data_IF_202782297063
#
_entry.id   IF_202782297063
#
_cell.length_a   1.000
_cell.length_b   1.000
_cell.length_c   1.000
_cell.angle_alpha   90.00
_cell.angle_beta   90.00
_cell.angle_gamma   90.00
#
_symmetry.space_group_name_H-M   'P 1'
#
loop_
_entity.id
_entity.type
_entity.pdbx_description
1 polymer ?
#
# COMPACT_ATOMS: atom_id res chain seq x y z
N UNK A 1 -94.91 -23.59 2.42
CA UNK A 1 -95.46 -24.70 3.48
C UNK A 1 -95.23 -25.90 3.02
N UNK A 2 -94.57 -26.67 4.15
CA UNK A 2 -95.08 -28.25 4.09
C UNK A 2 -93.92 -29.13 2.97
N UNK A 3 -92.82 -29.27 3.17
CA UNK A 3 -92.35 -30.63 2.95
C UNK A 3 -91.89 -31.55 4.17
N UNK A 4 -92.46 -32.77 4.61
CA UNK A 4 -92.12 -33.24 5.46
C UNK A 4 -90.96 -34.49 5.56
N UNK A 5 -90.49 -35.14 6.63
CA UNK A 5 -89.09 -34.99 7.22
C UNK A 5 -88.56 -36.67 6.94
N UNK A 6 -87.25 -36.91 7.11
CA UNK A 6 -86.49 -37.44 7.79
C UNK A 6 -86.54 -39.29 7.87
N UNK A 7 -84.85 -39.58 8.02
CA UNK A 7 -84.16 -40.27 8.26
C UNK A 7 -84.29 -41.48 7.27
N UNK A 8 -82.70 -41.96 6.75
CA UNK A 8 -82.14 -43.20 7.48
C UNK A 8 -80.69 -42.81 7.59
N UNK A 9 -79.98 -42.72 8.36
CA UNK A 9 -79.34 -43.87 9.30
C UNK A 9 -78.02 -44.98 8.05
N UNK A 10 -76.95 -44.17 8.42
CA UNK A 10 -75.39 -45.10 8.16
C UNK A 10 -74.71 -44.34 9.52
N UNK A 11 -74.19 -45.44 9.99
CA UNK A 11 -73.88 -45.78 11.57
C UNK A 11 -72.01 -45.79 10.84
N UNK A 12 -71.06 -44.81 11.43
CA UNK A 12 -70.12 -44.74 10.71
C UNK A 12 -68.74 -44.96 11.96
N UNK A 13 -68.28 -45.55 12.55
CA UNK A 13 -67.35 -45.79 13.50
C UNK A 13 -66.76 -44.60 13.98
N UNK A 14 -66.11 -44.49 15.78
CA UNK A 14 -65.08 -43.91 16.01
C UNK A 14 -63.71 -44.06 15.14
N UNK A 15 -62.94 -42.67 14.71
CA UNK A 15 -61.73 -42.85 14.04
C UNK A 15 -60.45 -42.78 15.74
N UNK A 16 -59.94 -43.57 16.28
CA UNK A 16 -58.81 -43.03 17.02
C UNK A 16 -58.08 -42.04 16.59
N UNK A 17 -57.52 -41.01 17.81
CA UNK A 17 -56.60 -40.32 17.64
C UNK A 17 -55.30 -40.98 17.34
N UNK A 18 -54.78 -41.29 16.25
CA UNK A 18 -53.32 -41.53 15.80
C UNK A 18 -52.29 -40.41 15.96
N UNK A 19 -51.73 -40.16 16.98
CA UNK A 19 -50.70 -38.58 17.03
C UNK A 19 -49.61 -39.62 15.82
N UNK A 20 -49.09 -38.47 15.18
CA UNK A 20 -48.33 -38.86 14.26
C UNK A 20 -46.87 -38.99 14.78
N UNK A 21 -46.58 -40.24 15.01
CA UNK A 21 -45.70 -40.45 15.27
C UNK A 21 -44.23 -40.05 14.86
N UNK A 22 -43.47 -38.67 15.33
CA UNK A 22 -42.86 -38.08 15.15
C UNK A 22 -41.35 -38.88 14.90
N UNK A 23 -41.02 -39.28 13.78
CA UNK A 23 -40.41 -40.51 13.38
C UNK A 23 -38.58 -39.29 14.09
N UNK A 24 -37.99 -40.28 15.03
CA UNK A 24 -37.25 -39.51 16.11
C UNK A 24 -35.53 -39.60 14.97
N UNK A 25 -35.40 -40.55 14.01
CA UNK A 25 -34.82 -40.57 12.90
C UNK A 25 -34.94 -38.94 11.90
N UNK A 26 -36.21 -38.45 11.96
CA UNK A 26 -36.28 -37.51 11.17
C UNK A 26 -35.78 -36.62 11.82
N UNK A 27 -36.32 -36.33 13.08
CA UNK A 27 -35.53 -35.41 14.07
C UNK A 27 -34.06 -35.02 14.57
N UNK A 28 -33.89 -36.52 14.56
CA UNK A 28 -32.01 -36.70 14.64
C UNK A 28 -31.16 -36.24 13.35
N UNK A 29 -31.83 -36.55 12.24
CA UNK A 29 -31.56 -35.87 10.53
C UNK A 29 -31.66 -34.57 10.56
N UNK A 30 -32.85 -33.72 10.92
CA UNK A 30 -32.38 -32.59 11.12
C UNK A 30 -31.98 -31.71 12.17
N UNK A 31 -31.82 -32.63 13.30
CA UNK A 31 -30.85 -31.94 14.36
C UNK A 31 -29.25 -32.14 14.21
N UNK A 32 -28.63 -33.15 12.88
CA UNK A 32 -27.18 -33.15 12.76
C UNK A 32 -27.23 -32.37 11.64
N UNK A 33 -28.24 -32.14 11.04
CA UNK A 33 -27.72 -30.90 9.84
C UNK A 33 -28.28 -29.52 10.63
N UNK A 34 -29.01 -29.29 11.58
CA UNK A 34 -28.54 -27.89 11.99
C UNK A 34 -27.39 -27.78 13.04
N UNK A 35 -26.31 -29.01 13.01
CA UNK A 35 -25.57 -28.95 13.55
C UNK A 35 -24.30 -28.44 12.78
N UNK A 36 -24.44 -29.00 11.82
CA UNK A 36 -23.03 -28.55 10.64
C UNK A 36 -23.25 -27.61 9.68
N UNK A 37 -24.80 -26.97 10.11
CA UNK A 37 -25.06 -25.42 9.38
C UNK A 37 -24.55 -24.43 10.67
N UNK A 38 -24.16 -24.65 11.54
CA UNK A 38 -24.21 -23.98 12.28
C UNK A 38 -22.76 -24.35 13.06
N UNK A 39 -21.81 -25.04 12.49
CA UNK A 39 -20.45 -25.49 12.24
C UNK A 39 -20.05 -24.64 11.22
N UNK A 40 -20.45 -24.82 10.22
CA UNK A 40 -20.04 -24.25 8.64
C UNK A 40 -20.13 -22.72 8.91
N UNK A 41 -21.75 -21.56 9.42
CA UNK A 41 -21.52 -20.54 10.06
C UNK A 41 -20.49 -20.10 10.95
N UNK A 42 -20.47 -20.73 12.16
CA UNK A 42 -18.93 -20.60 12.84
C UNK A 42 -17.72 -20.30 12.59
N UNK A 43 -16.91 -21.18 11.46
CA UNK A 43 -15.77 -21.73 10.70
C UNK A 43 -15.76 -20.52 9.70
N UNK A 44 -17.19 -19.95 8.86
CA UNK A 44 -17.50 -18.84 7.93
C UNK A 44 -16.88 -17.15 8.45
N UNK A 45 -17.78 -17.37 10.41
CA UNK A 45 -17.96 -16.37 10.86
C UNK A 45 -16.30 -16.00 11.59
N UNK A 46 -15.68 -17.41 11.95
CA UNK A 46 -13.96 -17.03 12.27
C UNK A 46 -13.51 -16.79 11.62
N UNK A 47 -13.66 -17.61 10.33
CA UNK A 47 -12.38 -17.03 9.02
C UNK A 47 -12.44 -16.13 8.57
N UNK A 48 -14.21 -15.15 8.19
CA UNK A 48 -13.99 -13.77 7.96
C UNK A 48 -13.40 -12.44 9.06
N UNK A 49 -13.52 -13.61 10.64
CA UNK A 49 -12.96 -12.55 11.60
C UNK A 49 -11.51 -12.43 11.66
N UNK A 50 -10.89 -13.58 11.22
CA UNK A 50 -9.67 -13.86 10.98
C UNK A 50 -8.76 -13.24 9.85
N UNK A 51 -9.59 -13.65 8.76
CA UNK A 51 -9.24 -13.00 7.24
C UNK A 51 -9.92 -11.90 6.93
N UNK A 52 -10.35 -11.33 7.67
CA UNK A 52 -10.56 -10.01 7.77
C UNK A 52 -8.75 -8.99 8.04
N UNK A 53 -8.12 -8.02 7.23
CA UNK A 53 -7.09 -7.64 7.31
C UNK A 53 -7.40 -6.99 8.63
N UNK A 54 -7.49 -7.05 10.06
CA UNK A 54 -7.48 -6.03 10.81
C UNK A 54 -7.58 -4.88 10.32
N UNK A 55 -8.74 -4.23 9.87
CA UNK A 55 -8.63 -2.62 9.84
C UNK A 55 -8.71 -1.96 11.22
N UNK A 56 -7.43 -2.49 11.57
CA UNK A 56 -6.91 -1.35 12.90
C UNK A 56 -7.19 -0.59 12.49
N UNK A 57 -8.18 0.38 12.82
CA UNK A 57 -8.81 1.94 13.25
C UNK A 57 -7.34 2.47 13.63
N UNK A 58 -6.24 2.40 12.83
CA UNK A 58 -5.26 3.47 12.99
C UNK A 58 -5.45 4.56 13.47
N UNK A 59 -5.33 4.79 14.73
CA UNK A 59 -5.34 6.02 15.35
C UNK A 59 -4.63 7.16 14.14
N UNK A 60 -4.56 8.11 13.37
CA UNK A 60 -4.25 8.41 12.60
C UNK A 60 -3.05 8.35 12.26
N UNK A 61 -2.64 7.54 11.35
CA UNK A 61 -1.14 6.69 11.73
C UNK A 61 -0.41 8.13 11.31
N UNK A 62 0.17 8.67 11.33
CA UNK A 62 1.35 10.19 11.28
C UNK A 62 1.76 9.90 10.07
N UNK A 63 1.31 10.09 8.85
CA UNK A 63 1.78 9.35 7.23
C UNK A 63 2.81 10.10 7.46
N UNK A 64 4.35 9.96 7.52
CA UNK A 64 5.49 10.05 6.82
C UNK A 64 5.77 9.78 5.66
N UNK A 65 4.96 10.43 4.90
CA UNK A 65 5.55 10.57 2.93
C UNK A 65 5.81 11.64 2.45
N UNK A 66 6.68 11.90 1.75
CA UNK A 66 7.18 12.50 0.58
C UNK A 66 6.83 11.95 -0.92
N UNK A 67 6.78 12.61 -1.52
CA UNK A 67 7.18 12.51 -2.86
C UNK A 67 7.27 13.84 -3.67
N UNK A 68 8.65 14.00 -4.31
CA UNK A 68 9.29 14.91 -4.50
C UNK A 68 9.32 15.23 -6.13
N UNK A 69 9.43 15.76 -6.88
CA UNK A 69 9.91 16.16 -7.78
C UNK A 69 11.09 17.01 -8.43
N UNK A 70 12.16 17.28 -9.12
CA UNK A 70 13.13 17.61 -9.52
C UNK A 70 13.04 19.27 -9.72
N UNK A 71 13.54 19.71 -8.86
CA UNK A 71 13.89 21.30 -8.96
C UNK A 71 14.03 21.77 -10.09
N UNK A 72 13.67 22.08 -11.11
CA UNK A 72 14.25 23.27 -12.55
C UNK A 72 14.23 24.46 -12.34
N UNK A 73 14.15 25.12 -11.49
CA UNK A 73 14.05 26.67 -11.07
C UNK A 73 15.95 26.98 -10.93
N UNK A 74 16.29 26.13 -10.31
CA UNK A 74 17.59 26.67 -9.75
C UNK A 74 18.81 25.93 -10.41
N UNK A 75 19.47 26.85 -11.36
CA UNK A 75 20.46 26.86 -12.76
C UNK A 75 21.84 25.88 -11.44
N UNK A 76 21.70 24.53 -12.64
CA UNK A 76 22.62 23.18 -11.73
C UNK A 76 23.84 23.91 -12.01
N UNK A 77 24.61 23.89 -11.20
CA UNK A 77 25.89 24.10 -11.11
C UNK A 77 26.79 23.15 -10.14
N UNK A 78 25.99 22.27 -9.27
CA UNK A 78 26.51 21.25 -8.28
C UNK A 78 25.66 19.45 -8.84
N UNK A 79 26.60 18.63 -8.42
CA UNK A 79 26.31 17.50 -8.64
C UNK A 79 24.92 16.93 -8.14
N UNK A 80 24.40 17.92 -6.85
CA UNK A 80 23.17 18.07 -6.13
C UNK A 80 22.11 17.21 -6.93
N UNK A 81 20.90 16.64 -6.90
CA UNK A 81 19.92 16.71 -7.35
C UNK A 81 19.10 17.23 -6.42
N UNK A 82 18.25 18.71 -6.67
CA UNK A 82 17.39 19.32 -5.78
C UNK A 82 16.10 19.11 -5.66
N UNK A 83 14.97 18.97 -5.29
CA UNK A 83 13.92 18.25 -4.52
C UNK A 83 13.08 19.27 -4.42
N UNK A 84 12.00 19.01 -4.71
CA UNK A 84 11.21 19.91 -4.52
C UNK A 84 9.57 19.46 -4.47
N UNK A 85 8.74 20.09 -3.18
CA UNK A 85 7.20 19.70 -3.05
C UNK A 85 6.56 20.77 -3.09
N UNK A 86 5.22 20.48 -3.74
CA UNK A 86 4.30 21.77 -3.72
C UNK A 86 2.88 21.82 -4.66
N UNK A 87 1.73 21.98 -4.53
CA UNK A 87 0.51 21.90 -4.96
C UNK A 87 1.14 21.97 -6.40
N UNK A 88 1.69 22.99 -6.94
CA UNK A 88 2.41 23.45 -8.17
C UNK A 88 3.09 22.57 -8.81
N UNK A 89 3.68 22.16 -8.43
CA UNK A 89 4.60 21.00 -8.69
C UNK A 89 4.00 19.32 -8.92
N UNK A 90 3.04 19.19 -9.72
CA UNK A 90 2.01 17.92 -10.36
C UNK A 90 1.69 17.35 -9.15
N UNK A 91 2.24 16.11 -9.10
CA UNK A 91 1.53 15.05 -7.70
C UNK A 91 2.74 14.81 -6.33
N UNK A 92 3.84 16.20 -6.59
CA UNK A 92 4.44 16.60 -5.30
C UNK A 92 3.63 16.80 -4.14
N UNK A 93 4.36 16.28 -2.99
CA UNK A 93 3.63 17.00 -1.72
C UNK A 93 4.96 16.14 -0.21
N UNK A 94 4.72 17.02 0.73
CA UNK A 94 5.25 16.28 2.08
C UNK A 94 4.34 16.19 2.67
N UNK A 95 4.18 15.18 3.78
CA UNK A 95 3.36 15.03 4.95
C UNK A 95 4.47 14.24 6.31
N UNK A 96 4.72 15.13 7.18
CA UNK A 96 5.52 15.00 8.10
C UNK A 96 7.37 14.84 7.90
N UNK A 97 8.01 13.87 6.73
CA UNK A 97 9.15 14.66 6.38
C UNK A 97 9.15 16.60 6.31
N UNK A 98 10.26 17.14 6.46
CA UNK A 98 10.86 17.98 6.19
C UNK A 98 11.71 18.52 5.10
N UNK A 99 11.39 19.41 4.03
CA UNK A 99 12.29 19.85 2.97
C UNK A 99 13.08 20.91 2.93
N UNK A 100 14.27 20.98 3.34
CA UNK A 100 15.18 22.02 3.32
C UNK A 100 16.03 22.25 2.32
N UNK A 101 16.28 23.86 1.32
CA UNK A 101 17.33 23.90 0.71
C UNK A 101 17.26 22.75 -0.67
N UNK A 102 16.06 21.90 -0.89
CA UNK A 102 15.88 20.60 -1.81
C UNK A 102 16.55 19.61 -1.60
N UNK A 103 16.23 19.22 -0.15
CA UNK A 103 17.14 18.03 0.38
C UNK A 103 15.91 17.19 1.82
N UNK A 104 15.88 16.33 1.73
CA UNK A 104 14.29 15.78 2.63
C UNK A 104 15.43 15.25 4.00
N UNK A 105 14.63 16.01 4.63
CA UNK A 105 15.02 16.10 6.51
C UNK A 105 13.94 15.14 7.33
N UNK A 106 14.18 14.01 8.10
CA UNK A 106 13.72 12.87 8.67
C UNK A 106 13.17 13.41 10.35
N UNK A 107 11.94 13.47 10.59
CA UNK A 107 11.31 13.78 11.79
C UNK A 107 11.12 12.83 12.56
N UNK A 108 10.86 11.77 12.22
CA UNK A 108 10.68 10.73 12.62
C UNK A 108 11.50 9.08 12.54
N UNK A 109 11.75 8.62 13.22
CA UNK A 109 12.39 7.73 13.20
C UNK A 109 11.75 6.47 12.53
N UNK A 110 12.72 5.19 11.79
CA UNK A 110 11.95 3.73 11.42
C UNK A 110 12.78 3.46 10.11
N UNK A 111 11.68 2.11 9.85
CA UNK A 111 12.26 1.93 8.38
C UNK A 111 11.33 2.89 6.91
N UNK A 112 11.78 3.22 6.65
CA UNK A 112 11.68 3.73 5.66
C UNK A 112 11.67 3.18 3.83
N UNK A 113 10.67 2.67 2.88
CA UNK A 113 10.49 3.30 2.09
C UNK A 113 11.08 4.02 1.00
N UNK A 114 12.53 3.67 0.44
CA UNK A 114 12.64 4.99 -0.26
C UNK A 114 12.47 4.77 -1.47
N UNK A 115 12.00 5.04 -2.77
CA UNK A 115 11.94 5.05 -4.43
C UNK A 115 12.69 6.00 -4.95
N UNK A 116 13.20 6.12 -5.88
CA UNK A 116 13.97 7.14 -6.53
C UNK A 116 13.83 6.28 -8.06
N UNK A 117 13.48 7.24 -9.09
CA UNK A 117 13.67 7.40 -10.66
C UNK A 117 14.39 8.58 -11.14
N UNK A 118 15.64 8.40 -11.94
CA UNK A 118 16.52 9.59 -12.57
C UNK A 118 16.73 9.27 -14.06
N UNK A 119 15.91 10.34 -14.81
CA UNK A 119 16.10 10.31 -16.86
C UNK A 119 17.09 11.50 -16.69
N UNK A 120 18.04 11.04 -17.13
CA UNK A 120 19.27 11.52 -18.06
C UNK A 120 18.41 12.47 -19.17
N UNK A 121 18.87 13.73 -19.13
CA UNK A 121 18.66 14.61 -21.12
C UNK A 121 19.61 14.33 -21.69
N UNK A 122 19.26 14.75 -22.55
CA UNK A 122 20.61 14.49 -24.07
C UNK A 122 21.22 12.65 -23.84
N UNK A 123 19.66 11.86 -23.81
CA UNK A 123 20.49 10.41 -24.09
C UNK A 123 20.67 10.17 -25.71
N UNK A 124 21.84 10.80 -26.04
CA UNK A 124 22.08 10.22 -27.76
C UNK A 124 23.75 9.13 -27.98
N UNK A 125 23.06 8.74 -28.51
CA UNK A 125 24.54 7.54 -28.87
C UNK A 125 26.01 8.30 -28.90
N UNK A 126 26.21 9.36 -28.94
CA UNK A 126 27.04 10.26 -29.11
C UNK A 126 27.87 10.51 -27.31
N UNK A 127 27.09 10.69 -26.55
CA UNK A 127 27.53 10.88 -24.86
C UNK A 127 27.27 9.46 -24.27
N UNK A 128 27.12 8.40 -25.17
CA UNK A 128 26.79 6.78 -24.21
C UNK A 128 28.06 6.83 -23.07
N UNK A 129 29.39 6.93 -23.66
CA UNK A 129 30.75 6.66 -22.79
C UNK A 129 30.61 7.62 -21.48
N UNK A 130 30.24 8.42 -21.74
CA UNK A 130 30.03 9.20 -20.44
C UNK A 130 29.28 8.96 -19.74
N UNK A 131 28.07 8.70 -20.10
CA UNK A 131 26.69 8.03 -19.65
C UNK A 131 26.70 6.42 -18.83
N UNK A 132 27.66 6.08 -19.67
CA UNK A 132 27.90 4.59 -18.67
C UNK A 132 28.67 4.58 -17.52
N UNK A 133 29.42 5.31 -17.26
CA UNK A 133 30.18 5.85 -15.73
C UNK A 133 29.07 6.85 -14.63
N UNK A 134 28.13 7.05 -15.48
CA UNK A 134 27.46 7.94 -14.51
C UNK A 134 26.51 7.14 -13.51
N UNK A 135 26.43 7.19 -12.26
CA UNK A 135 25.35 6.47 -11.12
C UNK A 135 24.92 7.98 -10.84
N UNK A 136 23.61 7.79 -9.89
CA UNK A 136 23.23 8.35 -9.26
C UNK A 136 23.10 7.38 -7.66
N UNK A 137 23.78 8.84 -6.78
CA UNK A 137 23.52 8.14 -5.41
C UNK A 137 22.34 8.96 -4.34
N UNK A 138 21.74 8.01 -3.67
CA UNK A 138 21.04 8.21 -2.25
C UNK A 138 21.71 8.02 -1.13
N UNK A 139 22.16 9.40 -0.42
CA UNK A 139 22.62 8.73 1.28
C UNK A 139 22.22 9.65 2.10
N UNK A 140 22.87 9.37 3.58
CA UNK A 140 22.67 10.39 4.45
C UNK A 140 24.15 11.53 4.18
N UNK A 141 23.67 12.34 4.60
CA UNK A 141 24.48 13.61 3.97
C UNK A 141 24.55 14.51 5.66
N UNK A 142 23.55 14.32 6.59
CA UNK A 142 23.62 15.02 7.63
C UNK A 142 23.36 13.84 8.70
N UNK A 143 23.92 13.64 10.02
CA UNK A 143 24.68 14.36 10.42
C UNK A 143 26.50 14.28 9.70
N UNK A 144 27.30 15.09 9.33
CA UNK A 144 28.33 15.18 8.85
C UNK A 144 29.19 13.95 9.37
N UNK A 145 29.13 13.19 10.38
CA UNK A 145 30.16 12.18 11.32
C UNK A 145 29.52 11.17 10.62
N UNK A 146 28.29 10.89 9.79
CA UNK A 146 27.73 9.80 9.54
C UNK A 146 27.19 9.68 8.22
N UNK A 147 28.11 10.27 7.11
CA UNK A 147 27.62 10.02 5.54
C UNK A 147 27.32 8.83 5.43
N UNK A 148 26.38 8.17 4.84
CA UNK A 148 26.58 6.64 4.24
C UNK A 148 25.45 6.96 2.81
N UNK A 149 26.43 6.08 2.32
CA UNK A 149 25.40 5.46 0.97
C UNK A 149 24.56 4.44 1.39
N UNK A 150 23.19 4.87 0.92
CA UNK A 150 21.52 4.24 0.79
C UNK A 150 21.43 3.57 -0.40
N UNK A 151 21.97 4.13 -1.74
CA UNK A 151 21.75 3.65 -3.11
C UNK A 151 22.44 3.72 -3.78
N UNK A 152 23.05 3.21 -4.64
CA UNK A 152 24.12 3.46 -5.62
C UNK A 152 23.82 2.95 -7.40
N UNK A 153 23.51 3.72 -7.68
CA UNK A 153 22.27 3.18 -9.28
C UNK A 153 23.36 3.59 -10.22
N UNK A 154 24.12 2.96 -11.27
CA UNK A 154 24.68 2.81 -12.17
C UNK A 154 23.90 2.98 -13.99
N UNK A 155 24.28 3.92 -14.34
CA UNK A 155 23.12 4.21 -15.46
C UNK A 155 23.66 3.11 -16.65
N UNK A 156 24.65 3.02 -16.92
CA UNK A 156 25.11 1.88 -17.93
C UNK A 156 25.05 1.98 -19.43
N UNK A 157 24.49 0.82 -19.47
CA UNK A 157 23.98 1.64 -21.12
C UNK A 157 22.19 2.34 -20.85
N UNK A 158 21.57 2.23 -20.09
CA UNK A 158 20.40 3.01 -19.61
C UNK A 158 20.35 4.44 -19.40
N UNK A 159 19.53 5.19 -20.30
CA UNK A 159 19.29 6.76 -19.57
C UNK A 159 18.34 6.76 -18.17
N UNK A 160 17.85 5.91 -18.18
CA UNK A 160 16.28 5.77 -16.54
C UNK A 160 17.36 4.67 -15.90
N UNK A 161 17.56 5.17 -14.69
CA UNK A 161 17.63 4.43 -13.48
C UNK A 161 16.32 4.25 -11.98
N UNK A 162 15.86 3.25 -12.00
CA UNK A 162 15.29 3.31 -11.13
C UNK A 162 15.08 2.38 -9.91
N UNK A 163 15.17 2.70 -8.86
CA UNK A 163 15.30 1.68 -7.58
C UNK A 163 13.97 2.12 -6.31
N UNK A 164 14.10 0.93 -5.77
CA UNK A 164 12.98 0.96 -4.65
C UNK A 164 13.86 0.16 -2.90
N UNK A 165 14.19 0.96 -1.95
CA UNK A 165 14.52 0.15 -1.00
C UNK A 165 13.78 0.26 0.40
N UNK A 166 14.04 -0.64 1.36
CA UNK A 166 14.02 0.02 2.72
C UNK A 166 15.11 0.03 3.33
N UNK A 167 15.18 1.47 4.31
CA UNK A 167 16.35 1.25 5.09
C UNK A 167 15.66 2.25 6.55
N UNK A 168 16.45 1.82 7.36
CA UNK A 168 16.18 2.48 8.55
C UNK A 168 16.93 4.04 8.57
N UNK A 169 15.80 4.74 8.81
CA UNK A 169 16.24 6.06 9.02
C UNK A 169 16.19 6.78 10.58
N UNK A 170 17.01 7.65 11.16
CA UNK A 170 16.89 8.33 12.13
C UNK A 170 16.28 9.77 12.31
N UNK A 171 15.78 10.26 13.21
CA UNK A 171 15.72 11.77 13.46
C UNK A 171 16.76 12.39 13.50
N UNK A 172 16.74 13.28 12.24
CA UNK A 172 18.17 14.20 12.17
C UNK A 172 18.39 13.80 10.39
N UNK A 173 18.34 12.69 10.06
CA UNK A 173 18.77 12.20 9.10
C UNK A 173 18.56 13.28 7.86
N UNK A 174 19.78 13.53 7.13
CA UNK A 174 19.26 14.74 6.09
C UNK A 174 19.62 13.62 4.76
N UNK A 175 18.95 13.39 3.83
CA UNK A 175 19.14 12.72 2.73
C UNK A 175 19.49 13.44 2.10
N UNK A 176 20.48 13.01 0.95
CA UNK A 176 20.91 14.10 -0.71
C UNK A 176 20.88 12.54 -1.56
N UNK A 177 20.80 13.54 -2.65
CA UNK A 177 20.64 12.74 -4.08
C UNK A 177 22.24 13.02 -5.10
N UNK A 178 23.02 12.59 -5.14
CA UNK A 178 23.91 13.61 -6.01
C UNK A 178 23.71 12.14 -7.67
N UNK A 179 24.29 13.42 -8.16
CA UNK A 179 25.09 12.52 -10.03
C UNK A 179 26.39 12.28 -9.93
N UNK A 180 27.36 11.19 -10.06
CA UNK A 180 28.88 11.32 -9.84
C UNK A 180 29.45 12.15 -10.99
N UNK A 181 28.66 12.43 -12.39
CA UNK A 181 29.28 13.53 -13.39
C UNK A 181 28.53 13.99 -13.56
N UNK A 182 28.55 15.42 -14.35
CA UNK A 182 27.85 16.72 -14.39
C UNK A 182 26.64 16.51 -15.83
N UNK A 183 25.55 15.26 -15.71
CA UNK A 183 24.90 15.24 -16.35
C UNK A 183 23.46 15.91 -16.55
N UNK A 184 22.70 16.55 -17.34
CA UNK A 184 21.55 16.75 -17.28
C UNK A 184 20.49 15.88 -16.42
N UNK A 185 19.62 15.91 -16.07
CA UNK A 185 18.90 14.89 -15.63
C UNK A 185 16.98 15.21 -16.79
N UNK A 186 16.46 14.63 -17.08
CA UNK A 186 15.36 14.99 -17.84
C UNK A 186 14.51 16.51 -17.29
N UNK A 187 14.36 17.26 -17.99
CA UNK A 187 13.29 18.47 -17.53
C UNK A 187 11.75 17.84 -17.43
N UNK A 188 11.32 16.33 -17.64
CA UNK A 188 9.87 16.30 -17.72
C UNK A 188 9.63 15.55 -15.91
N UNK A 189 8.89 16.11 -15.41
CA UNK A 189 8.76 16.09 -13.62
C UNK A 189 7.81 14.48 -13.46
N UNK A 190 7.67 13.52 -14.12
CA UNK A 190 7.38 12.13 -14.23
C UNK A 190 8.36 11.34 -14.60
N UNK A 191 9.56 12.03 -15.18
CA UNK A 191 10.86 10.77 -15.34
C UNK A 191 11.81 10.59 -14.38
N UNK A 192 12.00 12.01 -13.37
CA UNK A 192 12.81 11.55 -12.60
C UNK A 192 12.20 12.27 -11.03
N UNK A 193 12.26 11.50 -9.85
CA UNK A 193 11.51 11.77 -8.85
C UNK A 193 11.66 11.11 -8.09
N UNK A 194 11.44 11.43 -6.40
CA UNK A 194 12.23 10.78 -5.26
C UNK A 194 11.04 10.77 -4.10
N UNK A 195 11.10 9.60 -3.70
CA UNK A 195 10.03 9.96 -2.28
C UNK A 195 10.36 8.75 -1.43
N UNK A 196 9.97 8.76 -0.11
CA UNK A 196 10.05 8.15 0.99
C UNK A 196 8.63 7.79 1.78
N UNK A 197 8.40 6.82 2.12
CA UNK A 197 6.85 6.68 2.81
C UNK A 197 7.09 5.65 4.03
N UNK A 198 7.20 6.04 5.31
CA UNK A 198 7.59 5.48 6.45
C UNK A 198 7.03 4.03 6.93
N UNK A 199 7.43 2.95 7.07
CA UNK A 199 6.43 1.85 6.96
C UNK A 199 6.39 1.18 8.63
N UNK A 200 7.34 1.30 9.11
CA UNK A 200 7.47 0.43 10.51
C UNK A 200 7.69 1.64 11.55
N UNK A 201 7.94 1.95 12.68
CA UNK A 201 8.81 2.78 13.78
C UNK A 201 10.18 1.72 13.95
#
# INVERSE_FOLDING_TARGET
MQHPPARMAEEGRPRPWVLPRLNWATVLRFSALLLLISFMIGCFTYCIQFGRPQQTQLEPLEVHVAELQLNLTVPRKDLILRWAAGPTLGRSFTHGPGLEKGQLYIHRAGIYRLHIQVTLANCSSAYGTVQHRATVTVGICSPAAHSISLLRLPFGQSCTVASQRLTHLAVGDVLCTNLTLPLLPSRNAEETFFGVHWVYP
#
